data_IF_417796799693
#
_entry.id   IF_417796799693
#
_cell.length_a   1.000
_cell.length_b   1.000
_cell.length_c   1.000
_cell.angle_alpha   90.00
_cell.angle_beta   90.00
_cell.angle_gamma   90.00
#
_symmetry.space_group_name_H-M   'P 1'
#
loop_
_entity.id
_entity.type
_entity.pdbx_description
1 polymer ?
#
# COMPACT_ATOMS: atom_id res chain seq x y z
N UNK A 1 19.96 26.83 -1.32
CA UNK A 1 19.15 28.10 -0.61
C UNK A 1 17.43 27.40 -0.19
N UNK A 2 17.66 27.19 0.88
CA UNK A 2 16.44 26.74 1.71
C UNK A 2 15.31 27.64 1.64
N UNK A 3 14.33 27.67 1.07
CA UNK A 3 13.45 28.54 0.58
C UNK A 3 12.35 28.36 1.38
N UNK A 4 12.42 28.62 2.26
CA UNK A 4 10.63 29.09 3.24
C UNK A 4 9.89 29.92 2.87
N UNK A 5 8.98 29.55 1.90
CA UNK A 5 8.11 30.34 1.76
C UNK A 5 6.56 30.17 2.59
N UNK A 6 6.29 31.23 3.01
CA UNK A 6 5.10 30.68 4.09
C UNK A 6 3.91 31.80 3.17
N UNK A 7 2.85 31.06 1.97
CA UNK A 7 1.66 31.86 1.76
C UNK A 7 0.24 30.82 1.56
N UNK A 8 -0.37 30.94 2.82
CA UNK A 8 -1.78 30.57 2.46
C UNK A 8 -2.21 30.83 1.49
N UNK A 9 -2.46 29.41 0.23
CA UNK A 9 -2.93 29.60 -0.94
C UNK A 9 -4.14 29.21 -1.08
N UNK A 10 -4.57 30.05 -0.27
CA UNK A 10 -6.44 29.81 -0.41
C UNK A 10 -6.84 28.58 -0.35
N UNK A 11 -6.46 27.79 -0.02
CA UNK A 11 -6.84 26.40 0.80
C UNK A 11 -7.91 26.11 1.65
N UNK A 12 -8.77 25.30 1.99
CA UNK A 12 -9.88 25.37 3.06
C UNK A 12 -8.61 25.33 4.34
N UNK A 13 -7.72 24.83 4.34
CA UNK A 13 -6.48 24.66 5.35
C UNK A 13 -5.96 25.70 5.85
N UNK A 14 -5.69 26.07 7.00
CA UNK A 14 -4.60 27.02 7.34
C UNK A 14 -3.05 26.52 7.31
N UNK A 15 -2.14 26.15 6.48
CA UNK A 15 -1.18 25.31 5.81
C UNK A 15 0.21 26.26 5.68
N UNK A 16 1.17 25.73 6.64
CA UNK A 16 2.77 26.23 6.44
C UNK A 16 2.88 25.45 5.28
N UNK A 17 3.80 25.78 4.46
CA UNK A 17 4.42 24.95 2.85
C UNK A 17 6.11 25.13 3.50
N UNK A 18 7.04 23.89 3.73
CA UNK A 18 7.97 24.38 3.65
C UNK A 18 8.48 23.74 2.61
N UNK A 19 9.41 24.52 1.62
CA UNK A 19 10.32 23.95 0.51
C UNK A 19 11.29 24.18 0.61
N UNK A 20 12.47 22.77 0.58
CA UNK A 20 13.56 22.92 0.96
C UNK A 20 14.20 22.02 -0.97
N UNK A 21 14.86 22.88 -1.65
CA UNK A 21 15.60 22.36 -2.90
C UNK A 21 17.00 22.98 -3.04
N UNK A 22 17.66 22.01 -3.53
CA UNK A 22 19.30 22.45 -3.88
C UNK A 22 19.38 23.18 -4.67
N UNK A 23 19.41 24.46 -4.74
CA UNK A 23 19.34 25.98 -5.63
C UNK A 23 20.55 26.16 -6.06
N UNK A 24 21.53 25.07 -6.00
CA UNK A 24 23.14 26.01 -6.68
C UNK A 24 23.86 24.96 -7.42
N UNK A 25 24.40 25.98 -8.92
CA UNK A 25 24.62 25.05 -10.27
C UNK A 25 26.01 24.04 -9.64
N UNK A 26 26.55 24.02 -8.47
CA UNK A 26 27.38 22.64 -8.19
C UNK A 26 27.08 21.86 -7.18
N UNK A 27 25.31 21.52 -6.97
CA UNK A 27 24.56 21.07 -6.34
C UNK A 27 23.66 20.10 -7.32
N UNK A 28 23.97 19.67 -8.59
CA UNK A 28 23.29 18.84 -9.39
C UNK A 28 23.70 17.38 -8.93
N UNK A 29 24.34 16.94 -8.47
CA UNK A 29 24.94 15.71 -7.68
C UNK A 29 23.47 15.21 -6.33
N UNK A 30 23.28 16.32 -5.45
CA UNK A 30 22.26 16.15 -4.19
C UNK A 30 21.34 15.54 -4.84
N UNK A 31 20.86 14.51 -3.62
CA UNK A 31 19.70 13.89 -3.69
C UNK A 31 19.50 13.33 -1.96
N UNK A 32 20.24 13.73 -1.41
CA UNK A 32 19.89 13.85 -0.09
C UNK A 32 19.60 14.86 0.52
N UNK A 33 18.61 15.07 1.57
CA UNK A 33 18.14 15.94 2.43
C UNK A 33 18.02 15.54 3.52
N UNK A 34 18.14 16.17 4.94
CA UNK A 34 17.85 16.55 5.98
C UNK A 34 17.32 17.60 6.46
N UNK A 35 16.24 17.47 7.08
CA UNK A 35 15.22 18.65 7.62
C UNK A 35 15.49 18.51 9.59
N UNK A 36 15.53 19.53 9.89
CA UNK A 36 15.38 19.09 11.76
C UNK A 36 14.31 20.21 11.99
N UNK A 37 13.53 19.44 12.21
CA UNK A 37 12.40 20.46 13.30
C UNK A 37 12.66 20.56 14.55
N UNK A 38 12.15 21.30 15.58
CA UNK A 38 12.58 21.74 16.69
C UNK A 38 11.53 21.11 17.56
N UNK A 39 11.65 19.97 18.72
CA UNK A 39 11.12 19.43 19.28
C UNK A 39 11.09 19.58 20.92
N UNK A 40 9.44 19.23 21.93
CA UNK A 40 10.15 19.48 23.11
C UNK A 40 10.18 17.68 23.59
N UNK A 41 10.84 17.65 24.63
CA UNK A 41 10.96 16.68 25.63
C UNK A 41 10.05 15.63 25.69
N UNK A 42 9.11 16.48 25.63
CA UNK A 42 7.93 15.43 26.26
C UNK A 42 6.89 15.39 25.40
N UNK A 43 7.25 15.67 24.49
CA UNK A 43 6.73 15.55 23.20
C UNK A 43 5.81 13.92 22.48
N UNK A 44 4.93 13.31 21.97
CA UNK A 44 4.98 12.23 21.56
C UNK A 44 4.23 12.62 20.09
N UNK A 45 4.67 11.67 18.96
CA UNK A 45 5.18 11.51 17.45
C UNK A 45 3.68 9.98 17.49
N UNK A 46 2.57 10.36 16.85
CA UNK A 46 2.13 9.52 15.54
C UNK A 46 1.48 9.54 14.83
N UNK A 47 1.40 7.97 13.90
CA UNK A 47 0.84 8.03 13.10
C UNK A 47 2.44 6.99 12.19
N UNK A 48 2.52 7.84 11.03
CA UNK A 48 3.64 7.23 10.18
C UNK A 48 3.41 6.07 9.63
N UNK A 49 1.89 5.91 9.06
CA UNK A 49 1.02 4.96 8.33
C UNK A 49 0.70 4.00 9.75
N UNK A 50 0.43 2.67 9.57
CA UNK A 50 0.55 1.74 10.28
C UNK A 50 2.02 0.98 10.91
N UNK A 51 1.71 1.10 12.18
CA UNK A 51 2.62 0.71 12.88
C UNK A 51 2.20 -0.23 13.55
N UNK A 52 3.03 -1.07 13.79
CA UNK A 52 2.62 -2.14 14.50
C UNK A 52 3.40 -2.65 16.10
N UNK A 53 4.55 -1.92 16.48
CA UNK A 53 5.24 -2.02 17.33
C UNK A 53 4.69 -0.95 18.49
N UNK A 54 5.15 0.12 18.02
CA UNK A 54 4.92 1.15 18.74
C UNK A 54 3.99 2.65 17.66
N UNK A 55 2.75 2.54 19.26
CA UNK A 55 2.06 3.78 18.73
C UNK A 55 2.57 5.16 18.71
N UNK A 56 3.35 5.84 19.94
CA UNK A 56 4.09 6.48 20.55
C UNK A 56 6.01 6.53 19.69
N UNK A 57 6.05 7.21 18.31
CA UNK A 57 7.49 7.25 17.91
C UNK A 57 8.24 7.39 18.77
N UNK A 58 8.35 8.62 19.62
CA UNK A 58 9.49 9.34 19.99
C UNK A 58 10.31 8.03 20.59
N UNK A 59 12.06 8.87 20.03
CA UNK A 59 12.99 8.18 20.65
C UNK A 59 13.30 7.20 20.24
N UNK A 60 13.25 6.84 19.07
CA UNK A 60 13.03 5.87 17.88
C UNK A 60 13.04 6.60 16.22
N UNK A 61 14.17 5.88 15.48
CA UNK A 61 13.73 6.33 13.74
C UNK A 61 13.17 5.16 13.24
N UNK A 62 12.31 5.96 12.14
CA UNK A 62 11.00 4.81 11.50
C UNK A 62 11.79 4.81 9.62
N UNK A 63 12.18 4.44 8.86
CA UNK A 63 12.47 3.65 7.62
C UNK A 63 10.88 4.05 7.05
N UNK A 64 10.63 4.86 6.12
CA UNK A 64 9.03 4.75 5.61
C UNK A 64 9.70 3.77 3.92
N UNK A 65 9.33 2.80 4.08
CA UNK A 65 9.68 1.92 2.92
C UNK A 65 8.37 0.94 2.42
N UNK A 66 7.77 0.69 1.74
CA UNK A 66 7.09 -0.49 1.66
C UNK A 66 7.73 -1.52 1.59
N UNK A 67 7.39 -2.88 2.19
CA UNK A 67 8.62 -3.80 2.02
C UNK A 67 7.02 -5.05 2.68
N UNK A 68 7.73 -6.70 2.53
CA UNK A 68 7.08 -7.53 3.48
C UNK A 68 7.37 -7.14 4.91
N UNK A 69 6.06 -7.71 5.61
CA UNK A 69 6.48 -7.42 7.43
C UNK A 69 7.08 -8.25 7.47
N UNK A 70 8.49 -8.49 8.02
CA UNK A 70 9.45 -9.42 7.97
C UNK A 70 8.74 -10.49 8.77
N UNK A 71 8.85 -11.56 9.35
CA UNK A 71 8.39 -13.00 9.75
C UNK A 71 8.32 -12.51 11.52
N UNK A 72 9.33 -11.58 11.64
CA UNK A 72 9.40 -10.84 13.60
C UNK A 72 9.39 -9.48 13.00
N UNK A 73 8.06 -8.55 13.09
CA UNK A 73 7.53 -7.26 12.69
C UNK A 73 8.97 -6.49 12.37
N UNK A 74 8.33 -5.57 11.16
CA UNK A 74 9.08 -4.42 10.60
C UNK A 74 8.22 -3.66 10.44
N UNK A 75 8.20 -2.07 10.69
CA UNK A 75 7.05 -0.96 10.48
C UNK A 75 7.41 -0.81 9.21
N UNK A 76 6.33 -0.83 8.23
CA UNK A 76 6.27 -0.16 6.71
C UNK A 76 4.85 0.25 6.61
N UNK A 77 5.33 1.32 5.96
CA UNK A 77 3.90 2.19 5.63
C UNK A 77 3.38 2.96 4.25
N UNK A 78 2.99 3.18 3.30
CA UNK A 78 2.20 4.00 2.32
C UNK A 78 2.14 5.86 2.89
N UNK A 79 3.57 5.88 3.10
CA UNK A 79 2.77 7.18 2.62
C UNK A 79 3.32 7.99 1.23
N UNK A 80 2.31 8.76 0.46
CA UNK A 80 2.66 9.64 -0.41
C UNK A 80 3.40 10.08 -1.06
N UNK A 81 5.09 9.55 -1.14
CA UNK A 81 6.57 9.89 -1.61
C UNK A 81 6.83 9.17 -2.45
N UNK A 82 7.48 9.33 -3.83
CA UNK A 82 8.29 8.05 -4.51
C UNK A 82 9.58 7.92 -4.11
N UNK A 83 9.89 8.23 -3.03
CA UNK A 83 11.53 8.50 -2.86
C UNK A 83 11.38 7.68 -1.37
N UNK A 84 12.73 7.17 -0.77
CA UNK A 84 12.97 6.75 0.24
C UNK A 84 12.94 7.77 1.35
N UNK A 85 12.34 7.38 2.68
CA UNK A 85 12.57 8.50 3.43
C UNK A 85 12.51 8.18 5.09
N UNK A 86 13.30 8.66 5.92
CA UNK A 86 13.47 8.39 7.46
C UNK A 86 12.76 9.17 8.41
N UNK A 87 12.14 8.77 9.06
CA UNK A 87 11.17 9.52 10.41
C UNK A 87 12.16 9.46 11.73
N UNK A 88 13.51 10.14 12.15
CA UNK A 88 14.24 9.91 13.44
C UNK A 88 13.84 10.93 14.14
N UNK A 89 13.46 10.28 15.31
CA UNK A 89 12.42 10.72 16.84
C UNK A 89 13.80 10.69 17.42
N UNK A 90 14.91 9.72 17.46
CA UNK A 90 15.38 9.69 19.12
C UNK A 90 16.09 10.92 19.74
N UNK A 91 16.01 12.08 19.20
CA UNK A 91 16.78 13.54 19.53
C UNK A 91 15.51 14.27 20.67
N UNK A 92 16.17 14.83 21.43
CA UNK A 92 15.52 15.19 22.79
C UNK A 92 14.55 16.92 22.25
N UNK A 93 15.22 17.39 21.52
CA UNK A 93 15.59 18.84 20.71
C UNK A 93 15.23 19.41 19.39
N UNK A 94 15.31 17.86 18.94
CA UNK A 94 14.59 18.40 17.56
C UNK A 94 13.70 16.66 16.98
N UNK A 95 13.43 16.66 16.02
CA UNK A 95 13.14 15.82 14.92
C UNK A 95 14.13 15.82 13.75
N UNK A 96 14.29 14.67 13.02
CA UNK A 96 15.07 14.98 11.74
C UNK A 96 14.26 14.07 10.83
N UNK A 97 13.75 14.59 9.90
CA UNK A 97 13.21 14.07 8.25
C UNK A 97 14.47 14.27 7.49
N UNK A 98 14.79 12.78 7.29
CA UNK A 98 15.88 12.11 5.96
C UNK A 98 14.97 12.09 4.76
N UNK A 99 15.10 12.63 3.61
CA UNK A 99 14.47 11.89 2.42
C UNK A 99 15.97 11.88 1.51
N UNK A 100 15.81 10.90 0.32
CA UNK A 100 16.73 10.08 -0.69
C UNK A 100 16.21 11.08 -1.93
N UNK A 101 16.04 12.53 -2.17
CA UNK A 101 15.84 13.38 -3.09
C UNK A 101 16.40 14.54 -2.92
N UNK A 102 16.03 15.32 -3.95
CA UNK A 102 16.70 16.79 -4.44
C UNK A 102 16.66 17.75 -3.61
N UNK A 103 14.80 17.47 -3.62
CA UNK A 103 13.99 18.16 -2.88
C UNK A 103 13.41 17.83 -1.69
N UNK A 104 12.42 18.76 -1.11
CA UNK A 104 11.38 18.09 -0.02
C UNK A 104 10.20 19.58 -0.12
N UNK A 105 9.35 18.97 0.32
CA UNK A 105 7.90 19.80 0.24
C UNK A 105 7.52 18.89 1.43
N UNK A 106 7.47 19.92 2.61
CA UNK A 106 6.46 19.83 4.02
C UNK A 106 5.61 20.53 4.12
N UNK A 107 4.49 20.28 4.53
CA UNK A 107 2.96 20.75 4.73
C UNK A 107 2.62 20.54 5.90
N UNK A 108 2.54 21.59 6.70
CA UNK A 108 2.40 21.96 8.38
C UNK A 108 0.95 22.42 8.68
N UNK A 109 0.07 21.39 8.99
CA UNK A 109 -1.21 21.32 9.68
C UNK A 109 -1.31 21.88 11.14
N UNK A 110 -2.28 22.50 11.55
CA UNK A 110 -2.32 22.88 12.85
C UNK A 110 -3.89 22.60 13.34
N UNK A 111 -4.04 22.46 14.17
CA UNK A 111 -5.08 22.46 14.85
C UNK A 111 -5.23 22.64 16.53
N UNK A 112 -6.38 22.85 17.01
CA UNK A 112 -6.87 23.63 18.43
C UNK A 112 -6.76 21.50 19.33
N UNK A 113 -7.38 20.88 18.48
CA UNK A 113 -7.42 19.67 18.58
C UNK A 113 -7.11 18.59 18.16
N UNK A 114 -6.89 17.06 18.69
CA UNK A 114 -6.47 16.10 17.70
C UNK A 114 -7.01 15.41 16.94
N UNK A 115 -9.10 15.71 16.82
CA UNK A 115 -9.77 15.38 16.33
C UNK A 115 -10.02 16.80 14.74
N UNK A 116 -9.39 17.69 14.99
CA UNK A 116 -9.61 18.55 14.21
C UNK A 116 -8.31 18.79 13.15
N UNK A 117 -7.16 17.97 13.63
CA UNK A 117 -6.32 17.38 12.81
C UNK A 117 -6.28 16.29 11.99
N UNK A 118 -7.11 15.05 12.57
CA UNK A 118 -7.52 14.08 11.94
C UNK A 118 -8.47 14.20 10.95
N UNK A 119 -9.33 15.11 11.48
CA UNK A 119 -10.53 15.44 10.21
C UNK A 119 -9.66 16.19 9.20
N UNK A 120 -8.72 16.80 9.45
CA UNK A 120 -8.04 17.86 8.26
C UNK A 120 -7.15 16.17 7.30
N UNK A 121 -6.48 15.31 7.70
CA UNK A 121 -6.45 14.57 7.06
C UNK A 121 -7.03 13.96 5.75
N UNK A 122 -8.61 13.98 6.88
CA UNK A 122 -9.41 12.52 6.12
C UNK A 122 -9.82 13.62 4.92
N UNK A 123 -9.94 14.94 4.72
CA UNK A 123 -10.38 16.31 3.73
C UNK A 123 -9.03 16.00 3.31
N UNK A 124 -7.93 15.98 2.91
CA UNK A 124 -6.92 15.75 2.18
C UNK A 124 -6.59 14.16 1.08
N UNK A 125 -6.63 13.31 2.15
CA UNK A 125 -6.54 11.95 1.64
C UNK A 125 -7.60 11.34 1.38
N UNK A 126 -8.90 11.89 1.09
CA UNK A 126 -10.23 11.39 1.02
C UNK A 126 -10.62 10.11 2.01
N UNK A 127 -11.72 10.22 2.00
CA UNK A 127 -12.77 9.42 2.78
C UNK A 127 -13.34 7.88 2.37
N UNK A 128 -13.30 7.01 3.29
CA UNK A 128 -13.72 5.39 2.97
C UNK A 128 -15.41 5.36 2.71
N UNK A 129 -15.56 4.98 2.26
CA UNK A 129 -17.45 5.26 1.74
C UNK A 129 -17.64 4.18 2.96
N UNK A 130 -19.09 4.15 3.47
CA UNK A 130 -19.45 3.43 4.47
C UNK A 130 -19.31 1.87 4.45
N UNK A 131 -18.84 1.18 5.55
CA UNK A 131 -19.17 -0.64 4.90
C UNK A 131 -20.46 -0.82 4.39
N UNK A 132 -20.34 -1.48 3.43
CA UNK A 132 -21.45 -2.50 2.97
C UNK A 132 -22.60 -3.13 4.25
N UNK A 133 -23.90 -3.08 3.75
CA UNK A 133 -24.38 -3.68 5.63
C UNK A 133 -24.74 -5.09 5.71
N UNK A 134 -24.37 -5.80 4.70
CA UNK A 134 -23.93 -7.20 4.71
C UNK A 134 -22.83 -7.33 5.68
N UNK A 135 -22.00 -6.38 5.84
CA UNK A 135 -20.57 -6.71 6.67
C UNK A 135 -21.00 -6.86 7.95
N UNK A 136 -22.00 -6.00 8.08
CA UNK A 136 -22.15 -6.07 9.75
C UNK A 136 -23.00 -7.34 10.02
N UNK A 137 -23.45 -7.87 9.45
CA UNK A 137 -24.57 -9.43 9.36
C UNK A 137 -23.91 -10.66 9.85
N UNK A 138 -22.84 -10.79 10.06
CA UNK A 138 -21.83 -12.19 10.29
C UNK A 138 -20.26 -11.76 10.66
N UNK A 139 -19.81 -12.99 10.25
CA UNK A 139 -18.17 -13.34 9.99
C UNK A 139 -18.03 -13.46 8.85
N UNK A 140 -16.96 -13.00 8.16
CA UNK A 140 -15.97 -12.65 6.84
C UNK A 140 -15.39 -14.35 7.14
N UNK A 141 -15.26 -15.56 7.01
CA UNK A 141 -15.05 -16.90 7.14
C UNK A 141 -13.93 -17.32 5.79
N UNK A 142 -12.67 -17.13 6.26
CA UNK A 142 -11.77 -17.45 5.40
C UNK A 142 -11.30 -18.71 5.07
N UNK A 143 -11.39 -19.44 4.10
CA UNK A 143 -11.47 -20.81 3.63
C UNK A 143 -10.68 -21.27 2.30
N UNK A 144 -10.19 -22.49 2.40
CA UNK A 144 -9.20 -22.80 1.12
C UNK A 144 -9.34 -24.40 0.84
N UNK A 145 -9.10 -24.72 -0.21
CA UNK A 145 -9.08 -26.14 -0.46
C UNK A 145 -10.85 -26.59 -0.80
N UNK A 146 -11.36 -25.33 -1.82
CA UNK A 146 -12.03 -25.44 -3.26
C UNK A 146 -13.86 -25.69 -2.87
N UNK A 147 -14.25 -26.15 -3.75
CA UNK A 147 -15.88 -26.01 -3.36
C UNK A 147 -16.54 -27.44 -2.59
N UNK A 148 -15.69 -28.39 -2.90
CA UNK A 148 -16.17 -29.88 -2.32
C UNK A 148 -16.24 -29.80 -0.99
N UNK A 149 -15.67 -28.88 0.01
CA UNK A 149 -15.50 -29.21 1.29
C UNK A 149 -16.22 -27.48 1.95
N UNK A 150 -16.60 -26.69 1.09
CA UNK A 150 -17.09 -25.56 1.75
C UNK A 150 -18.85 -25.75 1.72
N UNK A 151 -19.26 -25.92 2.99
CA UNK A 151 -20.82 -26.11 3.46
C UNK A 151 -20.50 -25.08 5.00
N UNK A 152 -20.74 -23.90 4.39
CA UNK A 152 -20.93 -22.50 5.69
C UNK A 152 -20.99 -21.35 5.25
N UNK A 153 -21.84 -20.84 5.95
CA UNK A 153 -22.69 -19.61 5.98
C UNK A 153 -21.84 -17.93 5.55
N UNK A 154 -20.52 -18.35 5.32
CA UNK A 154 -19.43 -17.35 4.76
C UNK A 154 -18.06 -18.16 4.39
N UNK A 155 -17.82 -17.28 3.40
CA UNK A 155 -16.82 -17.58 2.48
C UNK A 155 -16.18 -16.73 1.92
N UNK A 156 -14.67 -16.01 2.43
CA UNK A 156 -13.79 -15.61 1.49
C UNK A 156 -12.30 -16.88 1.37
N UNK A 157 -12.35 -17.20 0.02
CA UNK A 157 -11.79 -17.78 -0.69
C UNK A 157 -10.47 -17.68 -1.15
N UNK A 158 -9.57 -18.04 -0.47
CA UNK A 158 -7.86 -17.66 -0.44
C UNK A 158 -7.61 -19.33 -1.40
N UNK A 159 -7.14 -18.78 -2.74
CA UNK A 159 -6.87 -20.31 -3.25
C UNK A 159 -5.16 -20.86 -3.57
N UNK A 160 -4.74 -22.27 -2.74
CA UNK A 160 -3.86 -22.59 -3.07
C UNK A 160 -3.48 -23.67 -4.09
N UNK A 161 -2.72 -24.42 -4.52
CA UNK A 161 -2.60 -25.23 -5.32
C UNK A 161 -2.60 -26.39 -4.35
N UNK A 162 -3.17 -27.65 -4.73
CA UNK A 162 -3.36 -28.70 -3.35
C UNK A 162 -1.27 -29.53 -3.76
N UNK A 163 -1.60 -29.68 -2.03
CA UNK A 163 -0.41 -31.07 -1.97
C UNK A 163 0.14 -31.04 -0.35
N UNK A 164 -0.86 -30.86 0.41
CA UNK A 164 -0.23 -31.49 1.74
C UNK A 164 0.89 -31.76 2.18
N UNK A 165 1.50 -29.80 1.85
CA UNK A 165 2.53 -29.64 3.28
C UNK A 165 2.09 -27.76 3.54
N UNK A 166 2.91 -28.15 4.95
CA UNK A 166 2.62 -27.03 5.76
C UNK A 166 3.44 -25.77 4.78
N UNK A 167 3.65 -25.46 3.31
CA UNK A 167 3.67 -24.62 2.97
C UNK A 167 3.20 -24.18 1.70
N UNK A 168 2.32 -24.24 1.81
CA UNK A 168 1.37 -23.83 0.27
C UNK A 168 1.32 -22.43 0.03
N UNK A 169 1.77 -21.29 -0.73
CA UNK A 169 1.24 -20.31 -0.68
C UNK A 169 -0.13 -20.18 -1.85
N UNK A 170 -1.01 -19.08 -1.34
CA UNK A 170 -2.10 -18.79 -2.53
C UNK A 170 -1.56 -18.05 -3.87
N UNK A 171 -2.25 -18.81 -4.67
CA UNK A 171 -2.18 -18.47 -6.57
C UNK A 171 -3.41 -17.46 -6.90
N UNK A 172 -2.47 -16.04 -7.36
CA UNK A 172 -3.50 -15.33 -8.50
C UNK A 172 -3.14 -16.03 -9.86
N UNK A 173 -4.24 -16.51 -10.21
CA UNK A 173 -4.37 -17.40 -11.45
C UNK A 173 -5.56 -18.10 -11.31
N UNK A 174 -6.58 -17.18 -12.82
CA UNK A 174 -7.96 -17.78 -13.11
C UNK A 174 -8.74 -18.75 -12.05
N UNK A 175 -9.46 -17.94 -11.34
CA UNK A 175 -10.47 -18.13 -9.77
C UNK A 175 -11.70 -19.26 -10.97
N UNK A 176 -11.77 -19.30 -12.12
CA UNK A 176 -13.13 -20.24 -12.46
C UNK A 176 -12.44 -21.25 -12.93
N UNK A 177 -10.93 -21.48 -13.48
CA UNK A 177 -10.19 -22.77 -13.58
C UNK A 177 -10.16 -23.63 -12.50
N UNK A 178 -10.52 -23.03 -11.35
CA UNK A 178 -9.72 -23.78 -10.41
C UNK A 178 -11.14 -24.59 -9.88
N UNK A 179 -12.11 -23.97 -9.75
CA UNK A 179 -13.45 -24.23 -8.96
C UNK A 179 -14.71 -24.44 -10.13
N UNK A 180 -14.77 -25.16 -10.54
CA UNK A 180 -15.96 -25.45 -11.18
C UNK A 180 -16.95 -25.44 -10.94
N UNK A 181 -18.16 -24.47 -11.48
CA UNK A 181 -19.67 -24.09 -11.12
C UNK A 181 -19.55 -22.98 -9.71
N UNK A 182 -18.45 -22.42 -9.76
CA UNK A 182 -18.52 -21.29 -8.93
C UNK A 182 -19.52 -20.87 -8.68
N UNK A 183 -19.60 -20.18 -10.02
CA UNK A 183 -21.33 -19.05 -10.68
C UNK A 183 -22.52 -19.63 -9.65
N UNK A 184 -22.91 -21.11 -9.91
CA UNK A 184 -23.68 -21.87 -9.16
C UNK A 184 -23.50 -21.93 -7.94
N UNK A 185 -22.50 -21.71 -7.49
CA UNK A 185 -22.51 -22.00 -5.65
C UNK A 185 -22.60 -20.22 -5.16
N UNK A 186 -21.88 -19.50 -6.01
CA UNK A 186 -22.33 -18.01 -5.48
C UNK A 186 -23.58 -17.77 -5.54
N UNK A 187 -24.45 -18.86 -6.81
CA UNK A 187 -25.80 -17.85 -6.48
C UNK A 187 -26.75 -18.29 -5.67
N UNK A 188 -26.48 -19.81 -5.33
CA UNK A 188 -26.97 -20.13 -4.59
C UNK A 188 -26.68 -19.74 -2.68
N UNK A 189 -25.43 -19.36 -2.52
CA UNK A 189 -25.10 -18.70 -1.46
C UNK A 189 -26.07 -17.58 -1.11
N UNK A 190 -25.95 -16.81 -2.40
CA UNK A 190 -26.90 -15.30 -2.16
C UNK A 190 -28.29 -15.70 -1.61
N UNK A 191 -28.65 -17.01 -2.14
CA UNK A 191 -30.48 -16.97 -1.71
C UNK A 191 -29.90 -17.80 0.08
N UNK A 192 -29.38 -18.05 0.23
CA UNK A 192 -28.90 -17.83 1.86
C UNK A 192 -28.73 -16.52 2.62
N UNK A 193 -28.22 -15.25 1.42
CA UNK A 193 -27.58 -14.29 2.21
C UNK A 193 -26.45 -14.06 2.51
N UNK A 194 -25.92 -15.55 2.25
CA UNK A 194 -23.80 -15.43 2.38
C UNK A 194 -23.29 -14.88 1.16
N UNK A 195 -22.46 -13.89 1.01
CA UNK A 195 -21.84 -13.21 0.29
C UNK A 195 -20.40 -14.27 0.23
N UNK A 196 -19.42 -13.69 -1.00
CA UNK A 196 -18.53 -14.57 -1.60
C UNK A 196 -17.53 -13.49 -2.33
N UNK A 197 -16.66 -13.49 -1.62
CA UNK A 197 -15.19 -12.72 -1.68
C UNK A 197 -14.07 -13.59 -2.50
N UNK A 198 -13.26 -12.70 -3.18
CA UNK A 198 -12.18 -13.43 -3.92
C UNK A 198 -10.59 -12.54 -3.89
N UNK A 199 -10.02 -13.57 -4.03
CA UNK A 199 -8.31 -12.37 -3.69
C UNK A 199 -8.12 -12.23 -5.08
N UNK A 200 -7.45 -10.68 -5.05
CA UNK A 200 -6.62 -10.52 -6.41
C UNK A 200 -5.52 -10.11 -5.88
N UNK A 201 -4.68 -9.68 -6.54
CA UNK A 201 -3.37 -8.97 -6.75
C UNK A 201 -2.36 -8.58 -7.81
N UNK A 202 -1.39 -7.76 -8.43
CA UNK A 202 -1.41 -7.14 -9.44
C UNK A 202 -0.18 -7.91 -9.97
N UNK A 203 0.62 -8.86 -9.97
CA UNK A 203 0.85 -10.55 -9.88
C UNK A 203 0.23 -11.40 -10.71
N UNK A 204 0.76 -11.73 -11.92
CA UNK A 204 0.52 -12.43 -13.10
C UNK A 204 1.45 -13.83 -12.86
N UNK A 205 1.21 -15.24 -12.63
CA UNK A 205 1.94 -16.40 -12.79
C UNK A 205 2.13 -16.45 -13.95
N UNK A 206 3.73 -16.37 -14.28
CA UNK A 206 3.86 -16.81 -15.28
C UNK A 206 4.00 -18.06 -16.35
N UNK A 207 3.10 -18.23 -17.18
CA UNK A 207 2.29 -19.34 -18.02
C UNK A 207 1.07 -19.49 -17.70
N UNK A 208 0.75 -18.76 -16.71
CA UNK A 208 -1.22 -18.27 -16.48
C UNK A 208 -1.73 -18.07 -17.86
N UNK A 209 -3.11 -18.35 -18.40
CA UNK A 209 -3.42 -17.54 -19.40
C UNK A 209 -3.92 -15.95 -19.33
N UNK A 210 -4.00 -15.24 -18.06
CA UNK A 210 -4.07 -14.00 -17.63
C UNK A 210 -1.78 -13.19 -18.34
N UNK A 211 -1.08 -14.30 -17.54
CA UNK A 211 0.20 -13.58 -17.57
C UNK A 211 0.26 -13.57 -19.28
N UNK A 212 -0.25 -14.71 -20.04
CA UNK A 212 0.28 -14.24 -21.52
C UNK A 212 -0.49 -13.46 -22.19
N UNK A 213 -1.76 -13.33 -21.76
CA UNK A 213 -2.53 -12.45 -22.68
C UNK A 213 -1.79 -10.73 -22.25
N UNK A 214 -2.07 -10.31 -20.74
CA UNK A 214 -0.74 -9.10 -20.47
C UNK A 214 0.44 -9.21 -21.26
N UNK A 215 1.14 -10.50 -21.33
CA UNK A 215 2.43 -10.45 -22.10
C UNK A 215 2.35 -9.29 -23.92
N UNK A 216 1.07 -10.67 -24.00
CA UNK A 216 1.23 -10.01 -25.82
C UNK A 216 0.66 -8.61 -26.06
N UNK A 217 -0.22 -8.69 -25.13
CA UNK A 217 -0.66 -6.77 -25.01
C UNK A 217 0.44 -5.94 -24.54
N UNK A 218 1.23 -6.23 -23.69
CA UNK A 218 2.87 -5.10 -23.44
C UNK A 218 2.45 -4.84 -22.10
N UNK A 219 1.18 -5.19 -20.76
CA UNK A 219 1.07 -5.00 -19.53
C UNK A 219 1.48 -4.83 -18.51
N UNK A 220 2.68 -5.95 -19.06
CA UNK A 220 3.92 -5.98 -17.48
C UNK A 220 4.72 -5.28 -17.87
N UNK A 221 5.34 -4.59 -16.32
CA UNK A 221 6.44 -4.25 -16.01
C UNK A 221 7.69 -4.83 -16.68
N UNK A 222 8.98 -3.86 -17.56
CA UNK A 222 9.75 -4.04 -18.13
C UNK A 222 11.30 -4.12 -17.14
N UNK A 223 12.29 -4.66 -17.64
CA UNK A 223 13.56 -4.57 -17.33
C UNK A 223 14.05 -3.43 -18.15
N UNK A 224 15.31 -3.29 -17.68
CA UNK A 224 16.10 -1.99 -18.73
C UNK A 224 16.71 -2.48 -20.15
N UNK A 225 16.28 -3.61 -20.44
CA UNK A 225 16.67 -4.63 -21.38
C UNK A 225 15.73 -5.10 -22.56
N UNK A 226 13.94 -4.53 -22.09
CA UNK A 226 13.07 -4.32 -22.46
C UNK A 226 12.61 -5.59 -22.12
N UNK A 227 12.82 -6.78 -21.18
CA UNK A 227 12.00 -7.62 -21.13
C UNK A 227 11.36 -7.93 -20.26
N UNK A 228 10.30 -8.81 -20.02
CA UNK A 228 9.42 -8.72 -19.09
C UNK A 228 9.95 -9.21 -17.70
N UNK A 229 9.54 -8.12 -16.67
CA UNK A 229 10.67 -8.23 -15.35
C UNK A 229 10.09 -9.04 -14.37
N UNK A 230 11.02 -10.04 -14.20
CA UNK A 230 9.85 -11.72 -13.44
C UNK A 230 10.74 -11.37 -12.22
N UNK A 231 9.84 -11.50 -11.49
CA UNK A 231 9.80 -12.09 -9.46
C UNK A 231 9.50 -12.97 -9.02
N UNK A 232 10.82 -13.08 -8.36
CA UNK A 232 10.46 -14.65 -7.76
C UNK A 232 9.74 -14.28 -6.57
N UNK A 233 8.53 -15.36 -5.99
CA UNK A 233 7.67 -15.13 -4.97
C UNK A 233 7.94 -16.56 -4.24
N UNK A 234 9.05 -17.33 -4.16
CA UNK A 234 9.24 -18.52 -3.11
C UNK A 234 8.81 -19.68 -4.07
N UNK A 235 9.41 -19.68 -5.04
CA UNK A 235 8.96 -21.11 -6.27
C UNK A 235 8.40 -20.92 -7.02
N UNK A 236 7.96 -19.68 -7.87
CA UNK A 236 7.59 -19.53 -8.90
C UNK A 236 7.77 -17.99 -9.28
N UNK A 237 7.43 -18.07 -10.38
CA UNK A 237 7.81 -16.61 -11.18
C UNK A 237 6.39 -15.72 -11.74
N UNK A 238 6.50 -14.73 -11.56
CA UNK A 238 5.41 -13.80 -11.90
C UNK A 238 5.68 -12.37 -12.51
N UNK A 239 4.93 -11.52 -13.55
CA UNK A 239 5.12 -10.66 -14.11
C UNK A 239 4.15 -9.68 -13.18
N UNK A 240 4.65 -8.52 -13.12
CA UNK A 240 3.38 -7.35 -12.74
C UNK A 240 2.96 -6.36 -13.21
N UNK A 241 1.82 -6.37 -13.65
CA UNK A 241 0.79 -5.22 -14.13
C UNK A 241 1.74 -3.68 -14.22
N UNK A 242 2.12 -3.47 -15.15
CA UNK A 242 2.64 -2.05 -15.11
C UNK A 242 1.19 -1.17 -14.94
N UNK A 243 0.95 -0.74 -13.81
CA UNK A 243 -0.34 0.66 -13.12
C UNK A 243 -0.13 1.97 -13.42
N UNK A 244 1.02 2.48 -13.91
CA UNK A 244 1.61 3.31 -14.38
C UNK A 244 1.35 3.43 -15.45
N UNK A 245 0.76 2.83 -16.35
CA UNK A 245 0.54 2.85 -17.56
C UNK A 245 -1.18 2.86 -18.03
N UNK A 246 -1.58 3.96 -17.97
CA UNK A 246 -3.07 3.64 -18.12
C UNK A 246 -3.47 2.59 -19.03
N UNK A 247 -3.35 2.10 -19.92
CA UNK A 247 -4.06 0.98 -20.90
C UNK A 247 -3.58 0.07 -19.87
N UNK A 248 -2.82 -0.04 -19.23
CA UNK A 248 -2.56 -1.57 -18.55
C UNK A 248 -3.16 -1.10 -17.13
N UNK A 249 -3.61 -0.39 -16.66
CA UNK A 249 -4.51 -0.25 -15.65
C UNK A 249 -5.75 -0.28 -15.80
N UNK A 250 -6.20 0.55 -16.73
CA UNK A 250 -7.54 0.12 -17.51
C UNK A 250 -7.89 -1.64 -17.53
N UNK A 251 -6.99 -2.05 -18.49
CA UNK A 251 -7.31 -3.40 -18.82
C UNK A 251 -7.38 -4.22 -17.28
N UNK A 252 -6.62 -3.99 -16.55
CA UNK A 252 -6.63 -4.55 -15.11
C UNK A 252 -7.57 -4.55 -14.22
N UNK A 253 -8.35 -3.16 -14.44
CA UNK A 253 -9.55 -2.80 -13.49
C UNK A 253 -10.71 -3.27 -14.92
N UNK A 254 -11.14 -4.30 -15.89
CA UNK A 254 -11.95 -4.58 -16.65
C UNK A 254 -12.56 -3.45 -17.41
N UNK A 255 -11.72 -2.16 -17.10
CA UNK A 255 -12.69 -0.88 -18.23
C UNK A 255 -11.99 -0.82 -19.77
#
# INVERSE_FOLDING_TARGET
MLVASGASNGSEFDTVIVQAAAIHPLLEKINRLWLKIYAEKSEKIFGGGEQYTYFNLRGRDYPIWTREQGTLLVPSTPLHFGSYMVLNFTATDYHEVFVHSASLTLELDYDNTALGLVQKVYKRAGTQPPLPDWVLGGAILGLEDGTEEVNCSALLLQLSKGGRSERERPLAAGLMLYLPGLDEVVQELATDGVRVTVYCNPHLIQGSPMFEEAAAAGHLMRDRDGQIFLLDFGGFYGGTVDVHYTPSANWYAGE
#
